data_IF_472028554770
#
_entry.id   IF_472028554770
#
_cell.length_a   1.000
_cell.length_b   1.000
_cell.length_c   1.000
_cell.angle_alpha   90.00
_cell.angle_beta   90.00
_cell.angle_gamma   90.00
#
_symmetry.space_group_name_H-M   'P 1'
#
loop_
_entity.id
_entity.type
_entity.pdbx_description
1 polymer ?
#
# COMPACT_ATOMS: atom_id res chain seq x y z
N UNK A 1 5.42 -7.41 -21.59
CA UNK A 1 4.81 -5.96 -20.20
C UNK A 1 4.80 -4.62 -21.45
N UNK A 2 5.27 -3.78 -22.36
CA UNK A 2 5.17 -3.10 -23.05
C UNK A 2 3.68 -3.12 -23.57
N UNK A 3 3.71 -4.40 -24.58
CA UNK A 3 2.90 -4.51 -25.36
C UNK A 3 1.55 -3.85 -24.60
N UNK A 4 1.39 -4.88 -23.07
CA UNK A 4 -0.11 -4.46 -22.15
C UNK A 4 -0.34 -3.28 -21.82
N UNK A 5 1.29 -2.73 -21.83
CA UNK A 5 0.95 -1.22 -21.18
C UNK A 5 0.31 -0.29 -22.57
N UNK A 6 0.73 -0.61 -23.83
CA UNK A 6 0.33 -0.01 -25.21
C UNK A 6 -0.96 -0.29 -25.30
N UNK A 7 -1.82 -1.52 -24.95
CA UNK A 7 -3.48 -1.81 -25.15
C UNK A 7 -3.84 -0.65 -23.96
N UNK A 8 -3.86 -0.55 -22.78
CA UNK A 8 -4.54 0.36 -22.04
C UNK A 8 -3.43 1.75 -21.50
N UNK A 9 -3.10 2.32 -22.49
CA UNK A 9 -2.83 3.58 -22.25
C UNK A 9 -2.77 4.48 -20.29
N UNK A 10 -4.25 4.12 -20.13
CA UNK A 10 -4.52 4.29 -19.06
C UNK A 10 -4.36 4.17 -17.62
N UNK A 11 -3.92 2.65 -17.72
CA UNK A 11 -3.75 1.54 -16.66
C UNK A 11 -2.47 2.46 -15.78
N UNK A 12 -1.18 3.67 -15.88
CA UNK A 12 -0.25 3.92 -15.06
C UNK A 12 -0.80 4.87 -14.52
N UNK A 13 -2.10 6.13 -15.44
CA UNK A 13 -2.36 7.18 -14.87
C UNK A 13 -3.37 6.58 -13.47
N UNK A 14 -4.16 5.96 -13.78
CA UNK A 14 -4.79 4.96 -12.63
C UNK A 14 -4.36 3.92 -11.46
N UNK A 15 -2.86 3.88 -11.93
CA UNK A 15 -1.85 2.93 -10.82
C UNK A 15 -1.77 4.57 -9.86
N UNK A 16 -0.85 5.06 -10.28
CA UNK A 16 -0.34 6.65 -10.54
C UNK A 16 -1.22 6.67 -9.23
N UNK A 17 -2.49 7.21 -9.23
CA UNK A 17 -3.47 7.87 -8.53
C UNK A 17 -3.90 6.73 -7.28
N UNK A 18 -3.75 5.61 -7.47
CA UNK A 18 -4.48 4.63 -6.38
C UNK A 18 -3.47 4.25 -5.45
N UNK A 19 -2.14 4.40 -5.90
CA UNK A 19 -0.63 3.75 -5.08
C UNK A 19 -0.16 4.93 -4.48
N UNK A 20 0.28 5.72 -4.98
CA UNK A 20 1.10 6.80 -4.46
C UNK A 20 0.66 7.63 -3.55
N UNK A 21 -0.84 7.60 -2.99
CA UNK A 21 -1.19 8.11 -1.71
C UNK A 21 -0.93 7.14 -0.46
N UNK A 22 -1.21 5.84 -0.95
CA UNK A 22 -1.09 4.56 0.62
C UNK A 22 0.77 5.07 0.09
N UNK A 23 1.15 4.72 -0.57
CA UNK A 23 2.79 4.39 -0.18
C UNK A 23 3.56 5.69 0.29
N UNK A 24 2.82 6.82 -0.38
CA UNK A 24 3.25 8.06 0.64
C UNK A 24 3.08 8.47 1.90
N UNK A 25 1.80 7.93 2.42
CA UNK A 25 1.91 7.51 4.14
C UNK A 25 2.33 7.06 4.62
N UNK A 26 2.52 5.57 4.04
CA UNK A 26 3.62 4.64 4.48
C UNK A 26 4.61 5.08 5.02
N UNK A 27 5.47 5.40 3.72
CA UNK A 27 6.92 5.66 3.91
C UNK A 27 7.45 6.73 4.71
N UNK A 28 6.00 7.82 4.48
CA UNK A 28 6.39 9.30 5.68
C UNK A 28 5.58 9.50 6.58
N UNK A 29 4.53 9.03 6.68
CA UNK A 29 3.91 9.12 8.11
C UNK A 29 4.09 7.92 8.86
N UNK A 30 4.38 6.84 8.44
CA UNK A 30 4.92 5.53 9.22
C UNK A 30 6.34 5.47 9.45
N UNK A 31 6.49 6.44 8.94
CA UNK A 31 8.20 6.26 9.24
C UNK A 31 8.95 4.86 8.53
N UNK A 32 7.91 4.49 7.25
CA UNK A 32 8.43 2.89 6.61
C UNK A 32 9.99 3.01 5.68
N UNK A 33 10.83 4.43 5.77
CA UNK A 33 11.42 4.82 4.70
C UNK A 33 12.15 3.62 3.94
N UNK A 34 12.74 2.96 4.98
CA UNK A 34 13.98 2.13 4.75
C UNK A 34 13.38 0.56 5.28
N UNK A 35 13.74 -0.88 4.79
CA UNK A 35 13.94 -2.03 5.57
C UNK A 35 14.38 -2.24 6.47
N UNK A 36 14.34 -2.96 7.80
CA UNK A 36 15.00 -2.77 8.97
C UNK A 36 15.47 -4.51 8.77
N UNK A 37 15.06 -5.47 7.57
CA UNK A 37 14.93 -6.72 7.62
C UNK A 37 15.87 -6.79 6.58
N UNK A 38 16.65 -8.10 6.26
CA UNK A 38 18.05 -8.26 5.78
C UNK A 38 16.88 -9.76 4.82
N UNK A 39 17.44 -10.37 3.54
CA UNK A 39 16.78 -11.10 2.77
C UNK A 39 15.28 -10.69 2.44
N UNK A 40 14.88 -11.30 1.51
CA UNK A 40 13.48 -11.29 0.90
C UNK A 40 12.48 -11.49 1.91
N UNK A 41 12.30 -12.71 2.09
CA UNK A 41 11.49 -13.50 3.04
C UNK A 41 10.88 -12.67 4.14
N UNK A 42 12.00 -12.12 4.64
CA UNK A 42 12.10 -10.97 5.94
C UNK A 42 11.45 -9.85 5.80
N UNK A 43 11.70 -9.56 4.67
CA UNK A 43 11.44 -7.75 3.78
C UNK A 43 9.94 -7.74 3.59
N UNK A 44 9.53 -8.94 3.34
CA UNK A 44 7.57 -9.53 2.57
C UNK A 44 7.53 -9.38 3.79
N UNK A 45 7.67 -10.26 5.27
CA UNK A 45 6.70 -10.28 6.14
C UNK A 45 6.83 -8.40 6.84
N UNK A 46 8.14 -7.81 6.94
CA UNK A 46 8.07 -6.68 7.35
C UNK A 46 6.96 -5.43 6.78
N UNK A 47 6.87 -5.48 5.13
CA UNK A 47 6.25 -4.75 4.12
C UNK A 47 5.00 -5.45 4.48
N UNK A 48 4.70 -6.67 4.63
CA UNK A 48 3.34 -7.25 4.81
C UNK A 48 2.35 -6.88 5.99
N UNK A 49 3.28 -6.67 7.28
CA UNK A 49 3.02 -6.13 8.26
C UNK A 49 2.33 -4.58 8.36
N UNK A 50 3.56 -3.75 7.67
CA UNK A 50 3.26 -2.24 7.37
C UNK A 50 2.13 -2.07 6.43
N UNK A 51 1.31 -3.35 5.96
CA UNK A 51 0.34 -2.71 4.29
C UNK A 51 -0.94 -3.37 5.61
N UNK A 52 -0.59 -3.93 6.03
CA UNK A 52 -1.79 -4.55 7.40
C UNK A 52 -2.41 -2.93 8.39
N UNK A 53 -1.39 -2.82 8.39
CA UNK A 53 -1.42 -2.11 9.90
C UNK A 53 -1.98 -0.58 9.06
N UNK A 54 -1.72 -0.50 7.72
CA UNK A 54 -2.39 0.84 6.91
C UNK A 54 -3.47 0.15 6.64
N UNK A 55 -4.00 -0.50 5.56
CA UNK A 55 -5.23 -1.31 5.72
C UNK A 55 -6.17 -1.51 7.02
N UNK A 56 -5.76 -1.66 8.19
CA UNK A 56 -6.78 -1.52 8.94
C UNK A 56 -7.00 0.19 9.40
N UNK A 57 -5.88 1.01 9.65
CA UNK A 57 -6.87 2.43 10.02
C UNK A 57 -6.97 2.99 8.71
N UNK A 58 -6.65 2.49 7.77
CA UNK A 58 -7.42 3.58 6.50
C UNK A 58 -9.16 2.82 6.26
N UNK A 59 -9.17 1.51 6.76
CA UNK A 59 -10.72 0.80 6.84
C UNK A 59 -11.50 1.28 8.27
N UNK A 60 -11.02 1.83 9.26
CA UNK A 60 -11.32 2.19 10.25
C UNK A 60 -11.45 4.06 10.24
N UNK A 61 -10.85 4.78 9.12
CA UNK A 61 -11.24 6.06 8.81
C UNK A 61 -12.63 6.42 7.85
N UNK A 62 -12.64 5.16 7.12
CA UNK A 62 -13.59 4.99 5.79
C UNK A 62 -14.88 4.19 6.68
N UNK A 63 -15.00 3.29 7.27
CA UNK A 63 -16.31 2.81 7.49
C UNK A 63 -16.35 3.03 8.74
N UNK A 64 -15.62 3.74 10.06
CA UNK A 64 -15.50 3.18 11.42
C UNK A 64 -15.51 2.08 12.20
N UNK A 65 -14.73 2.51 13.38
CA UNK A 65 -14.78 0.92 13.87
C UNK A 65 -15.98 -0.37 14.27
N UNK A 66 -17.53 0.54 14.33
CA UNK A 66 -18.44 -0.21 14.20
C UNK A 66 -19.50 -0.98 13.56
N UNK A 67 -18.95 -0.34 12.06
CA UNK A 67 -19.05 -1.13 10.82
C UNK A 67 -17.95 -2.12 10.48
N UNK A 68 -16.76 -2.43 10.96
CA UNK A 68 -15.79 -2.92 10.52
C UNK A 68 -16.06 -4.31 11.45
N UNK A 69 -16.48 -4.43 12.85
CA UNK A 69 -16.79 -5.44 13.51
C UNK A 69 -17.66 -5.99 13.71
N UNK A 70 -19.20 -5.82 12.44
CA UNK A 70 -20.23 -6.01 12.16
C UNK A 70 -20.20 -6.94 10.88
#
# INVERSE_FOLDING_TARGET
MAARLAARPEALDQRRESVEHPFGTIKQWMYQGAFLMRRLQNVRGEFSLTALAYNIRRAITLVGTVNLML
#
